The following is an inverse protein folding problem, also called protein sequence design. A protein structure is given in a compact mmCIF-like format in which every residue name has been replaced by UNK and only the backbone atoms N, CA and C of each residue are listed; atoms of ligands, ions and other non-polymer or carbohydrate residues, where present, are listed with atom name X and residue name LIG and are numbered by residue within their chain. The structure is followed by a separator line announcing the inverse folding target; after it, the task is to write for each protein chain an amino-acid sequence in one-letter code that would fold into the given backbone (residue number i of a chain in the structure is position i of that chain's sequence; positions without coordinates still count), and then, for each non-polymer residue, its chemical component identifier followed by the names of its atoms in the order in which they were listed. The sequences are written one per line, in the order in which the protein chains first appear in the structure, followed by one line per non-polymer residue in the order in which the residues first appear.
data_IF_849509032045
#
_entry.id   IF_849509032045
#
_cell.length_a   1.000
_cell.length_b   1.000
_cell.length_c   1.000
_cell.angle_alpha   90.00
_cell.angle_beta   90.00
_cell.angle_gamma   90.00
#
_symmetry.space_group_name_H-M   'P 1'
#
loop_
_entity.id
_entity.type
_entity.pdbx_description
1 polymer ?
#
# COMPACT_ATOMS: atom_id res chain seq x y z
N UNK A 1 -16.56 3.19 10.63
CA UNK A 1 -15.67 3.41 9.52
C UNK A 1 -15.14 4.28 8.97
N UNK A 2 -13.43 4.07 8.78
CA UNK A 2 -12.66 4.93 8.33
C UNK A 2 -12.53 5.32 6.97
N UNK A 3 -14.08 5.93 6.66
CA UNK A 3 -14.28 5.97 5.33
C UNK A 3 -13.78 7.48 5.43
N UNK A 4 -12.29 7.84 4.57
CA UNK A 4 -11.92 8.99 4.23
C UNK A 4 -10.54 9.41 4.43
N UNK A 5 -9.07 8.51 4.66
CA UNK A 5 -7.92 8.73 4.00
C UNK A 5 -7.59 8.24 3.05
N UNK A 6 -7.34 8.52 1.91
CA UNK A 6 -6.95 8.12 0.56
C UNK A 6 -5.07 8.18 0.93
N UNK A 7 -4.39 6.66 0.51
CA UNK A 7 -3.08 6.77 1.16
C UNK A 7 -2.20 7.50 -0.40
N UNK A 8 -2.69 7.67 -1.13
CA UNK A 8 -2.45 8.40 -2.36
C UNK A 8 -2.06 10.57 -1.89
N UNK A 9 -3.08 10.46 -1.30
CA UNK A 9 -3.07 12.17 -0.66
C UNK A 9 -2.17 11.98 0.58
N UNK A 10 -2.06 11.14 1.12
CA UNK A 10 -1.30 10.78 2.51
C UNK A 10 0.59 10.85 1.54
N UNK A 11 0.71 9.96 0.73
CA UNK A 11 1.92 9.50 0.38
C UNK A 11 2.48 11.16 -0.07
N UNK A 12 1.62 11.94 -1.18
CA UNK A 12 1.98 12.88 -1.50
C UNK A 12 2.37 14.27 -0.97
N UNK A 13 1.85 14.22 0.37
CA UNK A 13 2.07 14.86 1.57
C UNK A 13 3.36 14.81 2.38
N UNK A 14 3.65 14.04 2.59
CA UNK A 14 4.62 13.17 2.88
C UNK A 14 6.36 13.93 2.17
N UNK A 15 5.75 13.52 0.79
CA UNK A 15 6.83 14.04 -0.15
C UNK A 15 7.41 15.34 0.10
N UNK A 16 6.16 16.34 0.45
CA UNK A 16 6.89 17.79 0.56
C UNK A 16 8.18 17.68 1.46
N UNK A 17 7.77 16.57 3.16
CA UNK A 17 8.92 16.80 3.69
C UNK A 17 9.61 15.64 3.98
N UNK A 18 9.29 14.88 3.30
CA UNK A 18 10.45 13.37 3.64
C UNK A 18 11.29 13.26 1.98
N UNK A 19 12.57 12.87 2.20
CA UNK A 19 13.33 12.00 0.88
C UNK A 19 12.20 10.96 0.38
N UNK A 20 12.50 10.47 -0.85
CA UNK A 20 11.28 9.73 -1.57
C UNK A 20 11.41 8.39 -0.72
N UNK A 21 12.62 7.75 -0.38
CA UNK A 21 13.21 6.65 0.27
C UNK A 21 12.10 6.60 1.61
N UNK A 22 11.85 7.25 2.42
CA UNK A 22 10.99 7.69 3.34
C UNK A 22 9.52 7.57 3.63
N UNK A 23 9.17 7.71 2.44
CA UNK A 23 7.53 7.82 1.88
C UNK A 23 7.11 6.13 1.96
N UNK A 24 6.23 6.00 2.84
CA UNK A 24 5.83 4.51 3.00
C UNK A 24 5.82 4.19 1.42
N UNK A 25 5.70 3.10 1.21
CA UNK A 25 4.74 1.99 -0.53
C UNK A 25 3.62 1.94 0.34
N UNK A 26 2.66 1.51 0.65
CA UNK A 26 1.57 1.57 2.01
C UNK A 26 0.91 1.97 3.09
N UNK A 27 -0.55 2.34 2.71
CA UNK A 27 -0.99 2.92 4.33
C UNK A 27 -2.06 1.98 4.54
N UNK A 28 -2.12 1.19 5.68
CA UNK A 28 -3.43 0.66 5.76
C UNK A 28 -4.52 1.56 6.92
N UNK A 29 -5.90 1.44 6.90
CA UNK A 29 -6.21 2.07 7.38
C UNK A 29 -6.90 1.28 8.53
N UNK A 30 -6.84 0.94 9.75
CA UNK A 30 -6.89 0.44 11.28
C UNK A 30 -8.35 0.95 11.89
N UNK A 31 -9.19 0.35 11.91
CA UNK A 31 -10.10 0.65 13.04
C UNK A 31 -9.73 1.20 14.39
N UNK A 32 -8.86 0.42 15.17
CA UNK A 32 -7.61 0.42 16.11
C UNK A 32 -6.34 -0.44 16.04
N UNK A 33 -5.28 0.13 17.09
CA UNK A 33 -4.25 -0.36 16.93
C UNK A 33 -4.13 -1.71 17.52
N UNK A 34 -3.98 -2.89 17.39
CA UNK A 34 -3.31 -4.34 18.24
C UNK A 34 -2.17 -3.90 19.27
N UNK A 35 -2.95 -4.66 20.34
CA UNK A 35 -2.30 -3.99 21.12
C UNK A 35 -1.96 -5.17 22.04
N UNK A 36 -0.71 -5.47 22.59
CA UNK A 36 -0.76 -7.07 23.57
C UNK A 36 -1.35 -6.65 24.80
N UNK A 37 -1.59 -7.53 25.74
CA UNK A 37 -2.41 -7.59 26.96
C UNK A 37 -1.65 -6.62 28.22
N UNK A 38 -0.24 -5.79 27.78
CA UNK A 38 0.55 -4.94 28.82
C UNK A 38 0.57 -3.49 27.94
N UNK A 39 -0.71 -3.10 26.79
CA UNK A 39 -0.90 -2.48 26.17
C UNK A 39 -0.01 -1.94 25.26
N UNK A 40 0.80 -2.18 24.90
CA UNK A 40 1.90 -2.16 23.78
C UNK A 40 1.94 -2.77 22.66
N UNK A 41 1.93 -1.52 21.45
CA UNK A 41 1.93 -1.99 19.96
C UNK A 41 2.21 -3.53 19.91
N UNK A 42 1.20 -4.39 19.34
CA UNK A 42 1.28 -5.72 18.71
C UNK A 42 1.71 -5.49 17.33
N UNK A 43 3.08 -5.76 16.86
CA UNK A 43 3.38 -5.48 15.08
C UNK A 43 3.30 -6.65 14.89
N UNK A 44 2.80 -8.29 15.58
CA UNK A 44 2.62 -9.17 14.63
C UNK A 44 1.45 -9.38 14.46
N UNK A 45 0.22 -8.66 15.03
CA UNK A 45 -1.07 -8.55 14.72
C UNK A 45 -1.20 -7.29 14.04
N UNK A 46 -0.65 -6.27 13.60
CA UNK A 46 -0.80 -5.84 12.17
C UNK A 46 -0.81 -6.86 10.87
N UNK A 47 -1.85 -5.93 10.39
CA UNK A 47 -2.37 -6.59 9.02
C UNK A 47 -1.21 -6.65 7.99
N UNK A 48 -0.80 -7.49 6.98
CA UNK A 48 -0.30 -7.25 5.64
C UNK A 48 -0.75 -6.16 4.87
N UNK A 49 -0.55 -5.07 4.63
CA UNK A 49 -0.84 -4.47 3.44
C UNK A 49 -1.32 -5.17 2.10
N UNK A 50 -2.74 -5.05 1.61
CA UNK A 50 -3.31 -5.57 0.61
C UNK A 50 -2.28 -4.95 -0.53
N UNK A 51 -1.87 -6.42 -1.53
CA UNK A 51 -1.13 -6.68 -2.78
C UNK A 51 -1.83 -5.02 -3.30
N UNK A 52 -1.16 -3.99 -3.21
CA UNK A 52 -1.38 -2.88 -3.63
C UNK A 52 -2.21 -2.20 -5.35
N UNK A 53 -2.71 -3.42 -5.56
CA UNK A 53 -3.61 -3.31 -7.03
C UNK A 53 -4.49 -3.88 -7.56
N UNK A 54 -5.57 -3.91 -5.89
CA UNK A 54 -7.13 -4.04 -6.24
C UNK A 54 -8.12 -3.43 -6.57
N UNK A 55 -7.73 -2.13 -6.42
CA UNK A 55 -8.65 -1.22 -6.91
C UNK A 55 -8.68 -0.57 -8.19
N UNK A 56 -8.86 -0.81 -9.67
CA UNK A 56 -9.41 -0.01 -10.69
C UNK A 56 -8.21 0.03 -11.53
N UNK A 57 -7.74 -0.84 -11.62
CA UNK A 57 -6.71 -1.00 -12.77
C UNK A 57 -7.41 -1.58 -14.47
N UNK A 58 -6.71 -0.77 -15.37
CA UNK A 58 -7.26 -1.08 -16.79
C UNK A 58 -6.50 -2.11 -17.47
N UNK A 59 -7.31 -3.35 -17.98
CA UNK A 59 -6.18 -4.17 -18.53
C UNK A 59 -5.23 -3.62 -20.19
N UNK A 60 -3.96 -4.34 -20.09
CA UNK A 60 -2.91 -3.67 -20.82
C UNK A 60 -3.50 -3.71 -22.82
N UNK A 61 -2.92 -2.48 -23.06
CA UNK A 61 -3.63 -2.25 -24.77
C UNK A 61 -2.52 -2.62 -25.52
N UNK A 62 -1.56 -2.59 -25.38
CA UNK A 62 -0.57 -2.84 -26.57
C UNK A 62 0.24 -3.48 -26.00
N UNK A 63 1.22 -4.33 -27.23
CA UNK A 63 2.08 -5.58 -26.71
C UNK A 63 3.60 -4.92 -25.72
N UNK A 64 3.69 -3.52 -25.75
CA UNK A 64 4.39 -3.36 -24.49
C UNK A 64 4.01 -3.21 -23.05
N UNK A 65 2.89 -2.80 -23.08
CA UNK A 65 2.12 -3.03 -21.68
C UNK A 65 2.12 -4.49 -21.47
N UNK A 66 1.43 -5.51 -22.42
CA UNK A 66 1.41 -7.00 -22.46
C UNK A 66 2.89 -7.31 -21.84
N UNK A 67 3.45 -7.19 -22.18
CA UNK A 67 5.12 -7.37 -21.81
C UNK A 67 5.42 -7.18 -20.33
N UNK A 68 5.51 -5.72 -20.17
CA UNK A 68 5.63 -4.88 -18.85
C UNK A 68 4.81 -5.87 -17.81
N UNK A 69 3.26 -6.17 -18.07
CA UNK A 69 2.73 -6.66 -16.84
C UNK A 69 3.04 -8.54 -16.76
N UNK A 70 3.56 -9.19 -18.11
CA UNK A 70 4.59 -10.53 -17.67
C UNK A 70 5.50 -10.32 -16.95
N UNK A 71 6.51 -9.53 -17.50
CA UNK A 71 7.69 -9.30 -16.31
C UNK A 71 7.56 -9.30 -15.01
N UNK A 72 6.55 -8.08 -14.62
CA UNK A 72 6.17 -7.57 -13.13
C UNK A 72 5.44 -9.46 -12.70
N UNK A 73 4.27 -10.20 -13.33
CA UNK A 73 3.89 -11.03 -12.92
C UNK A 73 5.24 -12.25 -12.17
N UNK A 74 5.90 -12.49 -13.57
CA UNK A 74 7.19 -13.32 -13.64
C UNK A 74 7.79 -13.10 -11.71
N UNK A 75 8.44 -11.70 -11.85
CA UNK A 75 9.41 -11.08 -10.71
C UNK A 75 8.27 -11.34 -9.65
N UNK A 76 7.06 -11.14 -9.14
CA UNK A 76 6.06 -10.58 -8.09
C UNK A 76 5.21 -11.75 -8.18
N UNK A 77 4.73 -12.36 -8.70
CA UNK A 77 3.72 -13.29 -8.41
C UNK A 77 4.05 -14.89 -8.24
#
# INVERSE_FOLDING_TARGET
AHAGLDGAVLAARLRESLPGYMVPSAFVGLPRLPVTPNGKLDRRALPAPAESGRAGGRAPRTPGEELLCTLFAEVLG
#
